data_IF_433285060275
#
_entry.id   IF_433285060275
#
_cell.length_a   1.000
_cell.length_b   1.000
_cell.length_c   1.000
_cell.angle_alpha   90.00
_cell.angle_beta   90.00
_cell.angle_gamma   90.00
#
_symmetry.space_group_name_H-M   'P 1'
#
loop_
_entity.id
_entity.type
_entity.pdbx_description
1 polymer ?
#
# COMPACT_ATOMS: atom_id res chain seq x y z
N UNK A 1 -23.98 -10.06 -13.78
CA UNK A 1 -24.12 -8.59 -13.76
C UNK A 1 -22.87 -7.98 -13.88
N UNK A 2 -22.95 -7.23 -14.82
CA UNK A 2 -21.28 -6.14 -14.93
C UNK A 2 -21.45 -4.94 -14.00
N UNK A 3 -20.89 -4.96 -12.72
CA UNK A 3 -21.28 -3.21 -12.07
C UNK A 3 -20.42 -2.25 -13.27
N UNK A 4 -21.23 -1.68 -13.69
CA UNK A 4 -21.10 -0.48 -14.67
C UNK A 4 -20.40 0.33 -13.56
N UNK A 5 -18.75 0.23 -13.31
CA UNK A 5 -18.11 1.51 -12.66
C UNK A 5 -18.68 2.89 -12.88
N UNK A 6 -19.15 3.82 -12.66
CA UNK A 6 -19.45 4.99 -12.77
C UNK A 6 -18.49 5.83 -12.99
N UNK A 7 -17.81 6.07 -14.61
CA UNK A 7 -16.93 6.58 -14.52
C UNK A 7 -16.13 8.28 -13.76
N UNK A 8 -17.54 8.67 -13.56
CA UNK A 8 -17.41 9.71 -12.75
C UNK A 8 -16.64 9.93 -11.10
N UNK A 9 -16.46 8.41 -10.63
CA UNK A 9 -16.50 8.47 -9.20
C UNK A 9 -14.25 7.86 -9.09
N UNK A 10 -14.02 7.78 -10.09
CA UNK A 10 -12.85 7.47 -10.50
C UNK A 10 -11.85 9.08 -10.37
N UNK A 11 -11.84 9.72 -10.97
CA UNK A 11 -11.23 10.62 -11.23
C UNK A 11 -10.81 11.55 -10.28
N UNK A 12 -9.38 12.18 -10.56
CA UNK A 12 -8.53 13.10 -8.74
C UNK A 12 -8.67 14.44 -9.58
N UNK A 13 -8.85 15.08 -8.41
CA UNK A 13 -9.46 16.47 -8.64
C UNK A 13 -9.05 17.41 -7.50
N UNK A 14 -8.68 18.98 -7.59
CA UNK A 14 -8.12 19.46 -6.25
C UNK A 14 -9.30 20.49 -5.89
N UNK A 15 -9.66 20.82 -4.66
CA UNK A 15 -10.42 21.73 -3.99
C UNK A 15 -9.64 22.35 -3.27
N UNK A 16 -9.76 23.39 -3.56
CA UNK A 16 -9.16 24.63 -3.20
C UNK A 16 -8.53 24.70 -1.43
N UNK A 17 -9.52 24.20 -0.94
CA UNK A 17 -9.61 24.37 0.65
C UNK A 17 -9.90 23.03 1.29
N UNK A 18 -9.56 22.12 0.59
CA UNK A 18 -9.83 20.32 0.94
C UNK A 18 -8.47 19.48 0.39
N UNK A 19 -8.12 20.06 -0.48
CA UNK A 19 -6.65 19.36 -0.95
C UNK A 19 -7.43 18.50 -2.45
N UNK A 20 -7.04 17.10 -2.68
CA UNK A 20 -6.72 16.40 -3.40
C UNK A 20 -7.78 15.59 -3.24
N UNK A 21 -8.63 15.14 -3.99
CA UNK A 21 -10.14 14.08 -3.56
C UNK A 21 -10.61 13.53 -5.00
N UNK A 22 -11.26 12.02 -5.05
CA UNK A 22 -11.51 10.98 -5.50
C UNK A 22 -12.95 12.00 -6.19
N UNK A 23 -13.54 11.72 -7.24
CA UNK A 23 -14.79 11.73 -7.69
C UNK A 23 -15.23 13.01 -8.18
N UNK A 24 -16.93 13.07 -8.01
CA UNK A 24 -17.24 14.35 -9.10
C UNK A 24 -17.45 15.87 -8.18
N UNK A 25 -17.15 15.58 -7.06
CA UNK A 25 -17.22 16.46 -6.03
C UNK A 25 -16.69 16.19 -4.48
N UNK A 26 -16.78 17.31 -4.14
CA UNK A 26 -15.12 17.25 -3.32
C UNK A 26 -16.24 16.65 -1.81
N UNK A 27 -16.03 15.89 -0.91
CA UNK A 27 -16.72 15.06 0.18
C UNK A 27 -17.05 16.08 0.85
N UNK A 28 -16.26 17.02 1.23
CA UNK A 28 -16.27 18.05 2.74
C UNK A 28 -17.40 19.35 2.05
N UNK A 29 -16.86 20.04 1.22
CA UNK A 29 -17.68 21.21 0.89
C UNK A 29 -18.72 20.81 -0.35
N UNK A 30 -18.47 19.69 -1.20
CA UNK A 30 -19.61 19.46 -2.13
C UNK A 30 -19.13 20.14 -3.91
N UNK A 31 -17.85 20.84 -3.39
CA UNK A 31 -17.50 21.35 -4.90
C UNK A 31 -16.71 20.80 -5.94
N UNK A 32 -17.08 20.95 -7.00
CA UNK A 32 -16.51 20.15 -8.12
C UNK A 32 -14.98 19.91 -8.43
N UNK A 33 -14.49 21.02 -7.40
CA UNK A 33 -12.73 21.50 -7.81
C UNK A 33 -12.83 20.74 -9.13
N UNK A 34 -11.69 21.72 -9.36
CA UNK A 34 -10.04 21.29 -10.55
C UNK A 34 -9.41 19.99 -10.78
N UNK A 35 -9.99 19.40 -12.41
CA UNK A 35 -10.13 18.53 -12.77
C UNK A 35 -8.55 18.36 -12.58
N UNK A 36 -7.80 17.07 -12.58
CA UNK A 36 -6.20 17.19 -12.33
C UNK A 36 -5.65 15.66 -13.61
N UNK A 37 -6.68 14.33 -13.22
CA UNK A 37 -6.44 13.77 -14.20
C UNK A 37 -7.88 12.39 -14.02
N UNK A 38 -7.41 11.60 -15.04
CA UNK A 38 -8.63 10.32 -15.14
C UNK A 38 -7.90 8.92 -14.89
N UNK A 39 -8.88 7.90 -15.04
CA UNK A 39 -8.36 6.78 -14.15
C UNK A 39 -7.36 6.53 -15.06
N UNK A 40 -6.99 6.27 -16.09
CA UNK A 40 -6.22 5.91 -17.35
C UNK A 40 -4.81 6.49 -17.18
N UNK A 41 -4.96 7.80 -17.04
CA UNK A 41 -3.85 8.63 -16.69
C UNK A 41 -3.40 8.29 -14.86
N UNK A 42 -3.76 7.94 -14.05
CA UNK A 42 -3.71 7.81 -12.58
C UNK A 42 -3.00 5.90 -12.79
N UNK A 43 -4.05 5.27 -13.37
CA UNK A 43 -3.51 3.86 -13.49
C UNK A 43 -1.78 3.90 -14.27
N UNK A 44 -1.43 4.55 -15.45
CA UNK A 44 -0.25 4.67 -15.80
C UNK A 44 0.71 5.14 -15.35
N UNK A 45 1.03 6.25 -14.12
CA UNK A 45 1.61 6.96 -13.21
C UNK A 45 1.68 6.05 -11.72
N UNK A 46 0.54 5.29 -11.24
CA UNK A 46 0.24 4.10 -10.06
C UNK A 46 1.56 3.28 -10.68
N UNK A 47 1.37 2.44 -11.70
CA UNK A 47 2.10 1.53 -12.43
C UNK A 47 3.53 1.97 -12.16
N UNK A 48 3.63 3.44 -12.87
CA UNK A 48 5.43 3.29 -12.86
C UNK A 48 5.96 3.97 -11.61
N UNK A 49 5.54 4.66 -10.60
CA UNK A 49 5.32 4.50 -9.45
C UNK A 49 5.54 3.16 -8.42
N UNK A 50 4.68 2.80 -8.49
CA UNK A 50 4.54 1.51 -7.98
C UNK A 50 5.96 0.51 -8.53
N UNK A 51 6.16 0.35 -9.89
CA UNK A 51 7.44 -0.29 -10.50
C UNK A 51 8.53 0.08 -9.66
N UNK A 52 8.75 1.66 -10.03
CA UNK A 52 9.97 2.49 -9.23
C UNK A 52 10.32 2.57 -7.82
N UNK A 53 9.28 2.37 -6.97
CA UNK A 53 9.46 2.31 -5.65
C UNK A 53 9.60 1.17 -4.88
N UNK A 54 8.85 0.03 -6.26
CA UNK A 54 8.70 -1.03 -5.04
C UNK A 54 9.70 -2.05 -5.44
N UNK A 55 9.77 -2.18 -6.60
CA UNK A 55 10.45 -3.61 -7.39
C UNK A 55 11.80 -3.23 -8.64
N UNK A 56 11.86 -2.50 -9.40
CA UNK A 56 12.68 -1.87 -10.39
C UNK A 56 13.73 -0.80 -9.88
N UNK A 57 13.92 -0.24 -9.14
CA UNK A 57 14.46 1.77 -8.80
C UNK A 57 15.53 1.72 -10.00
N UNK A 58 16.57 0.77 -10.03
CA UNK A 58 17.72 0.78 -10.86
C UNK A 58 17.04 0.55 -12.36
N UNK A 59 15.81 -0.59 -12.76
CA UNK A 59 15.02 -0.26 -14.06
C UNK A 59 14.36 1.23 -14.74
N UNK A 60 14.18 1.57 -13.41
CA UNK A 60 13.66 3.22 -13.36
C UNK A 60 14.41 4.16 -13.89
N UNK A 61 15.69 4.14 -13.36
CA UNK A 61 16.56 5.46 -13.40
C UNK A 61 16.54 5.25 -12.16
N UNK A 62 16.02 5.46 -10.82
CA UNK A 62 15.91 6.13 -9.69
C UNK A 62 16.73 5.55 -8.73
N UNK A 63 18.05 6.61 -8.01
CA UNK A 63 18.14 6.57 -6.62
C UNK A 63 17.50 6.17 -6.02
N UNK A 64 17.51 5.19 -5.08
CA UNK A 64 16.92 4.92 -3.75
C UNK A 64 17.80 4.61 -2.63
N UNK A 65 17.78 5.62 -1.48
CA UNK A 65 18.16 5.37 -0.25
C UNK A 65 18.06 3.70 0.45
N UNK A 66 18.74 3.82 1.80
CA UNK A 66 18.22 1.89 2.23
C UNK A 66 17.21 2.25 2.64
N UNK A 67 15.99 3.15 3.19
CA UNK A 67 14.72 3.51 3.34
C UNK A 67 13.80 3.10 2.72
N UNK A 68 14.40 2.94 1.15
CA UNK A 68 13.30 3.38 0.64
C UNK A 68 12.79 4.87 -0.17
N UNK A 69 13.78 5.70 0.16
CA UNK A 69 13.45 6.79 -0.38
C UNK A 69 13.90 7.17 -1.66
N UNK A 70 13.20 8.30 -2.46
CA UNK A 70 13.65 8.63 -3.81
C UNK A 70 13.62 10.13 -3.52
N UNK A 71 14.51 10.85 -4.28
CA UNK A 71 13.96 12.11 -4.90
C UNK A 71 12.97 12.44 -5.46
N UNK A 72 12.09 13.20 -5.30
CA UNK A 72 10.50 13.47 -5.79
C UNK A 72 10.95 14.34 -7.03
N UNK A 73 12.19 15.08 -7.20
CA UNK A 73 12.22 15.77 -8.72
C UNK A 73 12.70 15.00 -9.28
N UNK A 74 13.94 13.90 -8.95
CA UNK A 74 14.31 13.41 -9.95
C UNK A 74 13.29 12.09 -10.37
N UNK A 75 12.34 11.76 -9.94
CA UNK A 75 11.52 10.80 -10.14
C UNK A 75 10.58 11.65 -11.33
N UNK A 76 10.21 12.77 -11.09
CA UNK A 76 9.02 13.45 -12.02
C UNK A 76 9.66 13.95 -13.06
N UNK A 77 11.27 14.06 -13.49
CA UNK A 77 12.21 14.40 -14.60
C UNK A 77 11.97 12.83 -14.90
N UNK A 78 12.25 12.10 -14.41
CA UNK A 78 12.25 10.89 -15.67
C UNK A 78 10.89 10.47 -16.00
N UNK A 79 10.12 10.28 -15.44
CA UNK A 79 8.44 10.04 -15.52
C UNK A 79 8.13 11.73 -17.20
N UNK A 80 8.74 12.34 -16.59
CA UNK A 80 8.12 13.55 -17.58
C UNK A 80 8.61 13.62 -18.86
N UNK A 81 9.78 12.66 -19.02
CA UNK A 81 10.06 12.33 -20.55
C UNK A 81 9.08 11.18 -21.09
N UNK A 82 8.88 10.10 -20.11
CA UNK A 82 7.55 9.35 -21.06
C UNK A 82 6.02 9.80 -21.02
N UNK A 83 5.86 10.55 -20.11
CA UNK A 83 4.20 11.23 -19.93
C UNK A 83 4.36 12.96 -20.12
N UNK A 84 4.40 13.48 -21.39
CA UNK A 84 4.90 14.63 -21.43
C UNK A 84 3.55 15.78 -20.49
N UNK A 85 2.30 15.17 -20.67
CA UNK A 85 1.51 15.53 -19.80
C UNK A 85 1.78 16.18 -18.27
N UNK A 86 2.71 15.21 -17.60
CA UNK A 86 2.59 15.24 -16.16
C UNK A 86 3.23 16.43 -15.79
N UNK A 87 2.47 16.83 -14.95
CA UNK A 87 2.89 18.00 -14.31
C UNK A 87 3.29 17.44 -12.54
N UNK A 88 4.32 18.01 -11.83
CA UNK A 88 4.67 17.47 -10.40
C UNK A 88 3.15 17.51 -9.61
N UNK A 89 2.46 18.05 -9.98
CA UNK A 89 1.19 18.28 -9.24
C UNK A 89 0.40 16.70 -9.04
N UNK A 90 0.18 16.38 -10.30
CA UNK A 90 -0.22 14.91 -10.43
C UNK A 90 0.57 13.43 -9.86
N UNK A 91 1.98 14.02 -9.12
CA UNK A 91 2.60 12.90 -8.25
C UNK A 91 1.87 13.06 -7.01
N UNK A 92 2.23 14.48 -6.45
CA UNK A 92 1.58 14.77 -5.32
C UNK A 92 -0.21 13.96 -4.95
N UNK A 93 -1.06 14.20 -6.15
CA UNK A 93 -2.25 14.29 -6.07
C UNK A 93 -2.79 12.82 -6.03
N UNK A 94 -1.92 12.04 -6.82
CA UNK A 94 -1.68 10.09 -6.66
C UNK A 94 -1.43 9.78 -5.49
N UNK A 95 -0.61 10.76 -4.24
CA UNK A 95 0.07 10.41 -2.95
C UNK A 95 -1.19 10.26 -2.18
N UNK A 96 -1.73 11.54 -2.30
CA UNK A 96 -2.51 12.39 -1.06
C UNK A 96 -4.29 11.41 -1.13
N UNK A 97 -4.65 11.01 -2.46
CA UNK A 97 -5.99 10.67 -2.89
C UNK A 97 -5.92 9.28 -2.99
N UNK A 98 -4.26 9.15 -2.26
CA UNK A 98 -4.50 7.44 -2.39
C UNK A 98 -5.04 6.42 -0.70
N UNK A 99 -6.33 6.29 -0.76
CA UNK A 99 -6.99 5.47 0.36
C UNK A 99 -6.69 4.35 0.64
N UNK A 100 -5.60 3.84 0.43
CA UNK A 100 -4.70 2.53 0.40
C UNK A 100 -3.21 2.95 1.03
N UNK A 101 -3.15 4.52 1.22
CA UNK A 101 -1.83 4.55 1.91
C UNK A 101 -0.77 4.03 1.30
N UNK A 102 -0.30 4.08 -0.04
CA UNK A 102 0.29 2.84 -0.58
C UNK A 102 1.89 3.94 -0.46
N UNK A 103 1.95 5.03 -0.44
CA UNK A 103 3.02 5.91 -1.05
C UNK A 103 2.93 6.87 0.69
N UNK A 104 4.52 7.83 0.39
CA UNK A 104 4.16 9.02 1.34
C UNK A 104 5.06 9.91 0.42
N UNK A 105 5.09 11.29 1.17
CA UNK A 105 6.29 12.67 0.06
C UNK A 105 6.08 13.26 1.75
N UNK A 106 7.49 13.14 1.90
CA UNK A 106 8.45 14.22 3.07
C UNK A 106 9.24 15.12 2.43
N UNK A 107 9.45 15.80 2.87
CA UNK A 107 10.88 17.04 2.35
C UNK A 107 11.27 17.11 1.04
N UNK A 108 10.48 16.81 -0.08
CA UNK A 108 11.15 16.36 -1.22
C UNK A 108 11.31 15.15 -1.47
N UNK A 109 10.95 14.04 -0.64
CA UNK A 109 11.30 12.60 -1.05
C UNK A 109 9.75 11.97 -1.52
N UNK A 110 9.94 10.63 -1.87
CA UNK A 110 9.00 10.15 -1.89
C UNK A 110 9.40 8.52 -1.80
N UNK A 111 8.29 7.71 -1.21
CA UNK A 111 8.62 6.25 -0.77
C UNK A 111 7.25 5.68 -1.05
N UNK A 112 7.63 4.25 -1.47
CA UNK A 112 6.35 3.50 -0.96
C UNK A 112 6.35 2.98 0.25
N UNK A 113 4.82 2.75 1.51
CA UNK A 113 5.32 2.73 2.32
C UNK A 113 4.77 1.08 2.94
N UNK A 114 4.96 0.36 1.75
CA UNK A 114 4.20 -1.31 1.96
C UNK A 114 4.75 -1.69 0.42
N UNK A 115 4.90 -3.24 0.55
CA UNK A 115 5.05 -3.65 -0.84
C UNK A 115 6.14 -4.12 -1.45
N UNK A 116 6.84 -4.02 -1.37
CA UNK A 116 8.61 -3.78 -1.69
C UNK A 116 9.08 -5.49 -2.01
N UNK A 117 9.49 -5.68 -2.97
CA UNK A 117 10.61 -6.69 -3.39
C UNK A 117 12.33 -6.64 -3.48
N UNK A 118 12.18 -5.06 -3.28
CA UNK A 118 13.42 -4.83 -2.86
C UNK A 118 13.99 -4.86 -1.45
N UNK A 119 15.87 -5.01 -1.65
CA UNK A 119 15.77 -5.33 0.18
C UNK A 119 15.84 -3.86 0.19
N UNK A 120 15.25 -3.33 1.54
CA UNK A 120 15.17 -2.00 1.80
C UNK A 120 14.90 -2.16 3.43
N UNK A 121 15.50 -1.32 4.30
CA UNK A 121 14.62 -1.72 6.00
C UNK A 121 13.95 -0.38 6.39
N UNK A 122 12.73 -0.83 6.39
CA UNK A 122 11.98 0.15 6.70
C UNK A 122 12.43 0.30 8.44
N UNK A 123 12.35 2.06 8.45
CA UNK A 123 12.48 2.69 9.80
C UNK A 123 11.23 3.01 10.39
N UNK A 124 10.38 2.11 10.64
CA UNK A 124 8.64 1.62 11.25
C UNK A 124 8.74 1.87 12.51
N UNK A 125 8.26 2.45 13.24
CA UNK A 125 7.86 2.19 14.76
C UNK A 125 7.28 0.83 14.54
N UNK A 126 7.39 -0.21 16.23
CA UNK A 126 7.03 -1.21 15.99
C UNK A 126 4.75 -0.82 17.00
N UNK A 127 4.41 -2.01 16.40
CA UNK A 127 2.88 -1.83 16.29
C UNK A 127 2.47 -2.36 18.13
N UNK A 128 1.74 -2.00 18.92
CA UNK A 128 1.90 -2.34 19.94
C UNK A 128 0.11 -3.28 19.76
N UNK A 129 -0.28 -3.27 19.09
CA UNK A 129 -1.61 -4.20 18.81
C UNK A 129 -1.17 -5.60 19.43
N UNK A 130 -2.38 -6.25 20.08
CA UNK A 130 -1.91 -7.25 20.66
C UNK A 130 -2.25 -8.43 19.73
N UNK A 131 -2.87 -8.09 18.60
CA UNK A 131 -3.48 -9.13 17.82
C UNK A 131 -3.29 -8.27 16.45
N UNK A 132 -2.93 -8.89 14.70
CA UNK A 132 -3.25 -8.39 13.39
C UNK A 132 -3.30 -9.89 13.22
N UNK A 133 -3.72 -9.64 12.06
CA UNK A 133 -4.83 -10.46 10.76
C UNK A 133 -4.04 -11.13 9.63
N UNK A 134 -4.02 -11.96 9.10
CA UNK A 134 -3.83 -12.26 7.76
C UNK A 134 -4.95 -12.73 7.20
N UNK A 135 -5.19 -12.79 5.80
CA UNK A 135 -6.64 -13.64 4.76
C UNK A 135 -5.90 -14.54 4.08
N UNK A 136 -6.11 -15.97 4.54
CA UNK A 136 -5.77 -17.08 3.59
C UNK A 136 -7.05 -17.30 2.50
N UNK A 137 -6.40 -17.68 1.28
CA UNK A 137 -7.15 -19.33 0.38
C UNK A 137 -7.04 -19.97 1.33
N UNK A 138 -8.46 -20.82 0.93
CA UNK A 138 -8.70 -22.30 2.13
C UNK A 138 -7.47 -23.70 2.03
N UNK A 139 -6.91 -23.22 0.67
CA UNK A 139 -5.80 -23.86 0.07
C UNK A 139 -4.31 -24.11 1.03
N UNK A 140 -4.72 -22.89 1.34
CA UNK A 140 -3.07 -22.10 2.24
C UNK A 140 -3.03 -22.55 3.59
N UNK A 141 -4.86 -23.20 4.15
CA UNK A 141 -4.76 -22.83 5.34
C UNK A 141 -3.53 -23.41 6.45
N UNK A 142 -3.97 -24.95 5.89
CA UNK A 142 -3.17 -25.92 6.32
C UNK A 142 -1.54 -25.79 6.31
N UNK A 143 -1.16 -25.31 5.06
CA UNK A 143 0.23 -25.42 5.38
C UNK A 143 0.39 -23.64 5.86
N UNK A 144 0.09 -23.10 6.38
CA UNK A 144 0.23 -22.09 6.86
C UNK A 144 0.21 -22.37 8.39
N UNK A 145 -0.93 -22.83 9.03
CA UNK A 145 -1.41 -23.73 10.24
C UNK A 145 -0.02 -24.33 10.83
N UNK A 146 0.87 -25.10 9.71
CA UNK A 146 2.33 -26.33 9.86
C UNK A 146 3.36 -25.28 9.95
N UNK A 147 3.86 -24.53 8.92
CA UNK A 147 4.71 -24.19 8.55
C UNK A 147 4.84 -22.26 9.43
N UNK A 148 3.85 -22.11 9.30
CA UNK A 148 3.74 -20.40 9.33
C UNK A 148 3.75 -19.41 8.08
N UNK A 149 3.77 -17.94 8.49
CA UNK A 149 3.70 -16.94 7.29
C UNK A 149 5.03 -16.46 6.71
N UNK A 150 5.04 -16.82 5.92
CA UNK A 150 6.64 -16.46 5.16
C UNK A 150 6.11 -15.08 4.05
N UNK A 151 7.29 -14.40 3.72
CA UNK A 151 7.06 -13.79 2.50
C UNK A 151 7.26 -14.38 0.96
N UNK A 152 6.47 -14.48 0.21
CA UNK A 152 6.70 -14.79 -1.42
C UNK A 152 7.48 -14.45 -1.67
N UNK A 153 6.84 -13.39 -2.12
CA UNK A 153 7.23 -12.62 -3.70
C UNK A 153 7.91 -10.78 -2.93
N UNK A 154 7.78 -10.60 -1.92
CA UNK A 154 7.68 -9.26 -0.93
C UNK A 154 8.53 -9.62 -0.05
N UNK A 155 9.47 -8.41 0.85
CA UNK A 155 10.13 -8.25 2.20
C UNK A 155 9.55 -8.53 3.24
N UNK A 156 8.40 -8.46 3.52
CA UNK A 156 7.71 -8.64 4.49
C UNK A 156 6.46 -9.44 4.32
N UNK A 157 6.03 -9.99 5.48
CA UNK A 157 4.67 -10.42 5.61
C UNK A 157 3.78 -9.69 5.67
N UNK A 158 2.77 -8.97 5.05
CA UNK A 158 1.75 -8.24 4.96
C UNK A 158 0.66 -8.95 6.19
N UNK A 159 0.68 -7.63 7.00
CA UNK A 159 -0.59 -8.62 7.85
C UNK A 159 -1.72 -6.71 7.86
N UNK A 160 -2.91 -7.24 8.50
CA UNK A 160 -3.81 -6.31 8.71
C UNK A 160 -4.05 -5.96 10.45
N UNK A 161 -4.72 -4.80 10.33
CA UNK A 161 -5.03 -4.42 11.97
C UNK A 161 -6.27 -4.70 12.32
N UNK A 162 -7.49 -5.16 11.73
CA UNK A 162 -8.39 -5.75 11.94
C UNK A 162 -8.90 -6.81 10.67
N UNK A 163 -9.67 -7.59 11.46
CA UNK A 163 -10.71 -8.56 10.84
C UNK A 163 -10.95 -8.64 9.79
N UNK A 164 -11.84 -7.17 9.80
CA UNK A 164 -12.80 -6.74 8.30
C UNK A 164 -11.71 -6.24 7.14
N UNK A 165 -10.57 -5.63 7.61
CA UNK A 165 -9.42 -5.13 6.46
C UNK A 165 -8.78 -6.49 6.18
N UNK A 166 -8.51 -7.50 6.65
CA UNK A 166 -8.21 -8.46 6.74
C UNK A 166 -8.92 -9.50 5.24
N UNK A 167 -9.83 -9.47 5.70
CA UNK A 167 -11.02 -9.84 4.82
C UNK A 167 -11.65 -9.57 3.19
N UNK A 168 -11.59 -7.82 3.80
CA UNK A 168 -11.31 -7.30 2.80
C UNK A 168 -10.57 -7.11 1.74
N UNK A 169 -9.09 -7.36 2.13
CA UNK A 169 -8.13 -7.93 1.49
C UNK A 169 -8.05 -9.14 0.79
N UNK A 170 -8.56 -10.25 1.72
CA UNK A 170 -8.53 -11.51 1.44
C UNK A 170 -9.55 -11.79 -0.45
N UNK A 171 -10.93 -11.23 -0.15
CA UNK A 171 -11.29 -11.08 -0.83
C UNK A 171 -11.31 -10.67 -2.30
N UNK A 172 -10.60 -9.75 -2.64
CA UNK A 172 -9.38 -9.70 -3.87
C UNK A 172 -8.72 -10.91 -4.42
N UNK A 173 -8.33 -12.28 -3.49
CA UNK A 173 -8.08 -13.25 -4.20
C UNK A 173 -8.44 -14.88 -3.86
N UNK A 174 -9.68 -14.54 -3.18
CA UNK A 174 -10.56 -15.47 -3.09
C UNK A 174 -11.72 -15.32 -2.90
N UNK A 175 -12.97 -16.22 -2.89
CA UNK A 175 -13.61 -15.79 -2.82
C UNK A 175 -14.56 -16.32 -1.03
N UNK A 176 -13.55 -17.43 -0.67
CA UNK A 176 -14.27 -17.76 0.79
C UNK A 176 -12.79 -17.75 1.83
N UNK A 177 -12.40 -16.41 1.94
CA UNK A 177 -11.22 -16.91 2.69
C UNK A 177 -11.38 -16.44 4.18
N UNK A 178 -10.22 -17.58 4.30
CA UNK A 178 -10.29 -17.91 6.07
C UNK A 178 -9.28 -17.03 6.54
N UNK A 179 -9.81 -16.60 7.97
CA UNK A 179 -8.71 -15.45 8.75
C UNK A 179 -7.62 -16.26 9.79
N UNK A 180 -6.79 -15.80 9.18
CA UNK A 180 -5.37 -16.44 10.83
C UNK A 180 -5.59 -14.85 11.82
N UNK A 181 -5.89 -15.37 13.26
CA UNK A 181 -5.22 -14.17 13.65
C UNK A 181 -4.33 -14.45 14.16
N UNK A 182 -3.20 -13.74 14.60
CA UNK A 182 -1.43 -13.69 14.75
C UNK A 182 -1.08 -12.64 16.54
N UNK A 183 -1.39 -14.02 17.46
CA UNK A 183 -0.83 -13.03 18.57
C UNK A 183 0.59 -12.46 18.66
N UNK A 184 0.40 -11.18 18.24
CA UNK A 184 1.45 -10.16 18.02
C UNK A 184 1.98 -9.64 19.28
N UNK A 185 1.25 -10.11 20.16
CA UNK A 185 1.77 -9.90 22.14
C UNK A 185 2.55 -10.77 22.11
N UNK A 186 2.25 -12.13 22.12
CA UNK A 186 3.17 -13.42 22.39
C UNK A 186 4.37 -13.08 21.69
N UNK A 187 4.26 -13.07 20.50
CA UNK A 187 5.13 -13.15 19.31
C UNK A 187 6.55 -12.15 19.68
N UNK A 188 5.77 -10.81 20.14
CA UNK A 188 6.89 -9.44 20.04
C UNK A 188 7.68 -10.37 21.42
N UNK A 189 7.40 -10.99 22.24
CA UNK A 189 8.41 -11.60 23.59
C UNK A 189 9.85 -12.26 23.44
N UNK A 190 8.88 -13.12 22.07
CA UNK A 190 10.37 -14.05 21.37
C UNK A 190 10.41 -13.08 20.52
N UNK A 191 11.00 -12.14 20.33
CA UNK A 191 11.41 -11.12 19.29
C UNK A 191 11.08 -11.01 17.75
N UNK A 192 9.55 -11.41 17.73
CA UNK A 192 9.10 -10.94 16.31
C UNK A 192 8.99 -9.67 16.52
N UNK A 193 9.25 -8.70 15.35
CA UNK A 193 8.62 -7.46 14.94
C UNK A 193 7.59 -7.33 14.49
N UNK A 194 6.57 -6.30 14.24
CA UNK A 194 5.62 -5.97 14.21
C UNK A 194 5.93 -4.12 13.63
N UNK A 195 6.04 -3.52 12.49
CA UNK A 195 6.30 -2.40 11.61
C UNK A 195 5.28 -2.15 11.59
N UNK A 196 4.81 -0.82 12.23
CA UNK A 196 3.54 -0.18 11.39
C UNK A 196 3.84 0.95 10.09
N UNK A 197 3.30 -0.21 9.02
CA UNK A 197 3.44 0.58 8.03
C UNK A 197 2.10 2.05 7.60
N UNK A 198 0.93 1.22 7.61
CA UNK A 198 -0.09 2.19 7.26
C UNK A 198 -1.02 1.87 8.91
N UNK A 199 -1.93 3.09 8.89
CA UNK A 199 -3.60 2.50 9.83
C UNK A 199 -3.99 1.28 9.82
N UNK A 200 -3.45 0.38 8.61
CA UNK A 200 -4.43 -0.68 8.49
C UNK A 200 -3.41 -1.78 7.77
N UNK A 201 -2.06 -1.64 7.77
CA UNK A 201 -0.94 -2.33 7.64
C UNK A 201 0.16 -2.52 8.50
N UNK A 202 0.46 -3.52 8.85
CA UNK A 202 1.83 -3.80 9.84
C UNK A 202 2.76 -5.15 8.95
N UNK A 203 3.65 -5.07 9.30
CA UNK A 203 4.84 -5.54 8.73
C UNK A 203 5.60 -6.72 9.40
N UNK A 204 5.88 -7.70 9.11
CA UNK A 204 6.54 -8.86 9.54
C UNK A 204 7.65 -9.18 8.94
N UNK A 205 9.30 -9.39 9.22
CA UNK A 205 9.49 -10.85 8.61
C UNK A 205 9.49 -12.07 8.28
N UNK A 206 8.74 -12.87 9.26
CA UNK A 206 7.83 -13.95 9.78
C UNK A 206 6.52 -14.03 10.51
N UNK A 207 6.18 -14.69 10.41
CA UNK A 207 5.08 -15.60 11.77
C UNK A 207 4.87 -17.01 12.18
N UNK A 208 5.46 -17.40 13.03
CA UNK A 208 5.72 -18.54 13.22
C UNK A 208 4.39 -19.30 13.47
N UNK A 209 4.02 -20.41 13.42
CA UNK A 209 2.94 -21.39 13.46
C UNK A 209 2.22 -21.15 14.80
N UNK A 210 2.69 -21.53 15.75
CA UNK A 210 2.73 -21.16 17.21
C UNK A 210 1.84 -20.25 17.81
N UNK A 211 1.99 -19.03 16.57
CA UNK A 211 1.49 -17.67 17.53
C UNK A 211 -0.26 -17.75 16.18
N UNK A 212 -0.27 -18.28 14.91
CA UNK A 212 -1.52 -18.42 14.31
C UNK A 212 -2.81 -18.85 15.07
N UNK A 213 -3.81 -18.65 15.11
CA UNK A 213 -5.30 -19.19 15.62
C UNK A 213 -6.30 -18.62 14.35
N UNK A 214 -6.89 -19.96 13.75
CA UNK A 214 -8.04 -19.36 12.77
C UNK A 214 -8.99 -18.96 13.41
N UNK A 215 -9.89 -17.72 12.48
CA UNK A 215 -11.13 -17.31 13.71
C UNK A 215 -12.04 -17.15 12.44
#
# INVERSE_FOLDING_TARGET
>A
MLKCHNVADTMIRKCTEHGYFRGATCPQCKHPGRFLMDDNREEKLGRFVSGALRHFPESAGVEMDECGWVNLNALYEIMKRRYRWLKKEHLYALVESDEKGRYEISEGWIRARYGHSVNIDLDYEESDSPYVYYGASPEEVDVLMENGIFPIKQRYVHLSTSLEKATEVALVHTESPVILQVDAREARKDGISFKVATDYIVLSERIPPEYLLIV
#
